data_IF_726294865836
#
_entry.id   IF_726294865836
#
_cell.length_a   1.000
_cell.length_b   1.000
_cell.length_c   1.000
_cell.angle_alpha   90.00
_cell.angle_beta   90.00
_cell.angle_gamma   90.00
#
_symmetry.space_group_name_H-M   'P 1'
#
loop_
_entity.id
_entity.type
_entity.pdbx_description
1 polymer ?
#
# COMPACT_ATOMS: atom_id res chain seq x y z
N UNK A 1 14.28 -13.43 -36.20
CA UNK A 1 13.16 -12.67 -35.70
C UNK A 1 12.43 -13.37 -35.23
N UNK A 2 12.46 -14.46 -34.72
CA UNK A 2 11.79 -15.59 -33.78
C UNK A 2 12.38 -15.33 -32.53
N UNK A 3 13.74 -15.51 -32.03
CA UNK A 3 14.45 -14.74 -30.69
C UNK A 3 14.42 -13.34 -29.70
N UNK A 4 13.26 -12.51 -30.12
CA UNK A 4 13.58 -11.61 -29.88
C UNK A 4 12.04 -11.57 -28.67
N UNK A 5 11.08 -12.25 -29.13
CA UNK A 5 9.47 -12.35 -28.87
C UNK A 5 9.87 -13.37 -27.35
N UNK A 6 10.98 -14.52 -27.54
CA UNK A 6 11.04 -15.46 -25.88
C UNK A 6 11.64 -14.66 -24.59
N UNK A 7 12.37 -13.27 -25.18
CA UNK A 7 12.87 -12.74 -24.23
C UNK A 7 11.80 -11.68 -23.14
N UNK A 8 10.97 -11.19 -23.84
CA UNK A 8 10.23 -10.08 -23.52
C UNK A 8 9.16 -11.14 -22.78
N UNK A 9 8.94 -12.60 -22.52
CA UNK A 9 7.60 -13.26 -21.89
C UNK A 9 8.43 -13.49 -20.49
N UNK A 10 9.60 -13.61 -20.46
CA UNK A 10 10.15 -13.99 -19.26
C UNK A 10 10.67 -12.68 -18.38
N UNK A 11 10.57 -11.43 -18.93
CA UNK A 11 9.99 -10.53 -17.84
C UNK A 11 9.37 -10.46 -17.40
N UNK A 12 7.92 -10.70 -17.66
CA UNK A 12 6.64 -10.53 -17.12
C UNK A 12 6.05 -11.40 -15.88
N UNK A 13 7.38 -12.39 -15.68
CA UNK A 13 7.05 -13.76 -15.05
C UNK A 13 7.41 -13.70 -13.68
N UNK A 14 8.03 -12.25 -13.33
CA UNK A 14 8.83 -11.75 -12.03
C UNK A 14 7.57 -11.42 -11.16
N UNK A 15 6.21 -10.85 -11.87
CA UNK A 15 5.10 -10.33 -10.89
C UNK A 15 5.04 -11.50 -9.73
N UNK A 16 5.47 -10.96 -8.59
CA UNK A 16 5.39 -11.99 -7.02
C UNK A 16 4.43 -12.71 -7.00
N UNK A 17 5.33 -13.67 -7.45
CA UNK A 17 4.62 -15.14 -7.12
C UNK A 17 4.20 -15.63 -5.91
N UNK A 18 2.73 -15.54 -5.04
CA UNK A 18 2.43 -15.30 -3.85
C UNK A 18 2.98 -16.56 -3.72
N UNK A 19 4.05 -16.89 -2.69
CA UNK A 19 4.30 -18.07 -2.07
C UNK A 19 3.88 -18.54 -0.81
N UNK A 20 3.87 -19.94 -0.35
CA UNK A 20 3.11 -20.34 0.93
C UNK A 20 3.42 -19.52 1.79
N UNK A 21 4.98 -19.17 1.78
CA UNK A 21 5.52 -18.71 3.32
C UNK A 21 4.95 -17.36 3.73
N UNK A 22 4.18 -16.76 2.70
CA UNK A 22 3.52 -15.76 3.02
C UNK A 22 1.99 -16.28 4.11
N UNK A 23 1.71 -17.59 3.92
CA UNK A 23 0.50 -17.82 4.39
C UNK A 23 0.89 -18.58 5.65
N UNK A 24 1.73 -19.05 5.77
CA UNK A 24 2.41 -19.55 6.91
C UNK A 24 2.45 -19.05 8.36
N UNK A 25 2.84 -17.45 8.35
CA UNK A 25 2.80 -16.84 9.03
C UNK A 25 1.09 -16.57 9.76
N UNK A 26 0.53 -17.09 9.29
CA UNK A 26 -0.80 -16.16 9.31
C UNK A 26 -1.79 -17.78 10.29
N UNK A 27 -2.48 -16.86 11.44
CA UNK A 27 -3.14 -18.11 11.91
C UNK A 27 -4.74 -18.32 10.99
N UNK A 28 -4.44 -19.28 10.14
CA UNK A 28 -5.10 -19.59 9.56
C UNK A 28 -7.17 -20.46 9.98
N UNK A 29 -6.52 -20.72 11.26
CA UNK A 29 -7.88 -20.87 12.32
C UNK A 29 -8.65 -19.92 13.04
N UNK A 30 -8.57 -18.46 12.33
CA UNK A 30 -9.12 -16.96 13.08
C UNK A 30 -10.61 -17.45 12.27
N UNK A 31 -11.76 -17.03 13.10
CA UNK A 31 -12.76 -17.02 11.95
C UNK A 31 -12.78 -16.16 11.07
N UNK A 32 -13.50 -16.58 9.61
CA UNK A 32 -13.66 -15.95 8.84
C UNK A 32 -12.45 -16.22 7.85
N UNK A 33 -11.41 -16.52 8.10
CA UNK A 33 -10.47 -17.27 6.83
C UNK A 33 -10.75 -18.70 6.57
N UNK A 34 -11.69 -19.40 6.87
CA UNK A 34 -11.80 -20.64 6.06
C UNK A 34 -11.67 -20.76 4.89
N UNK A 35 -12.05 -19.94 4.49
CA UNK A 35 -11.83 -19.85 2.89
C UNK A 35 -10.35 -19.77 2.29
N UNK A 36 -9.47 -19.01 3.09
CA UNK A 36 -8.45 -19.26 3.07
C UNK A 36 -7.37 -20.29 2.96
N UNK A 37 -7.91 -20.46 4.17
CA UNK A 37 -7.39 -22.26 4.35
C UNK A 37 -7.61 -22.71 3.68
N UNK A 38 -8.81 -23.03 3.18
CA UNK A 38 -9.18 -24.32 2.46
C UNK A 38 -8.37 -24.09 0.71
N UNK A 39 -8.30 -22.66 0.69
CA UNK A 39 -7.09 -22.48 -0.57
C UNK A 39 -5.74 -22.53 -0.45
N UNK A 40 -5.60 -22.25 0.82
CA UNK A 40 -4.08 -22.78 1.07
C UNK A 40 -3.84 -24.46 1.02
N UNK A 41 -4.88 -24.95 1.70
CA UNK A 41 -4.76 -26.83 1.61
C UNK A 41 -4.51 -27.53 0.35
N UNK A 42 -5.25 -26.35 -0.39
CA UNK A 42 -5.46 -26.52 -1.95
C UNK A 42 -3.96 -26.34 -2.55
N UNK A 43 -3.28 -25.42 -1.98
CA UNK A 43 -2.21 -25.02 -2.65
C UNK A 43 -2.33 -24.22 -3.68
N UNK A 44 -3.56 -23.41 -3.93
CA UNK A 44 -4.13 -22.50 -4.65
C UNK A 44 -3.67 -21.14 -4.33
N UNK A 45 -2.55 -20.84 -4.21
CA UNK A 45 -1.96 -19.19 -3.44
C UNK A 45 -2.62 -18.21 -3.75
N UNK A 46 -2.88 -17.96 -5.22
CA UNK A 46 -3.68 -16.67 -5.93
C UNK A 46 -5.30 -16.97 -5.41
N UNK A 47 -5.91 -17.68 -5.08
CA UNK A 47 -7.40 -17.64 -4.61
C UNK A 47 -7.30 -17.47 -3.18
N UNK A 48 -6.14 -18.05 -2.42
CA UNK A 48 -6.21 -17.87 -1.15
C UNK A 48 -5.42 -16.46 -0.79
N UNK A 49 -4.96 -15.52 -1.90
CA UNK A 49 -5.00 -14.20 -2.03
C UNK A 49 -5.84 -13.49 -2.01
N UNK A 50 -6.61 -13.69 -2.91
CA UNK A 50 -7.91 -13.25 -3.21
C UNK A 50 -9.00 -13.48 -1.82
N UNK A 51 -9.06 -14.27 -1.29
CA UNK A 51 -9.74 -14.97 -0.41
C UNK A 51 -9.51 -13.48 1.36
N UNK A 52 -7.74 -13.89 0.48
CA UNK A 52 -7.32 -12.88 2.16
C UNK A 52 -7.87 -11.22 1.96
N UNK A 53 -8.00 -10.78 0.96
CA UNK A 53 -7.87 -9.80 0.57
C UNK A 53 -9.55 -9.78 0.31
N UNK A 54 -10.35 -10.18 0.44
CA UNK A 54 -12.10 -9.94 0.40
C UNK A 54 -11.84 -10.13 2.10
N UNK A 55 -11.43 -10.98 2.64
CA UNK A 55 -11.62 -10.79 4.28
C UNK A 55 -11.39 -9.40 5.40
N UNK A 56 -10.24 -8.98 4.55
CA UNK A 56 -9.70 -7.36 5.14
C UNK A 56 -10.80 -6.56 4.54
N UNK A 57 -11.13 -6.83 3.10
CA UNK A 57 -11.84 -5.59 2.71
C UNK A 57 -13.28 -5.80 3.14
N UNK A 58 -13.88 -6.60 4.04
CA UNK A 58 -15.34 -6.67 4.36
C UNK A 58 -15.38 -6.89 5.83
N UNK A 59 -14.21 -6.76 6.36
CA UNK A 59 -14.29 -6.63 8.17
C UNK A 59 -14.73 -5.42 8.25
N UNK A 60 -16.01 -5.50 9.14
CA UNK A 60 -16.62 -3.99 9.61
C UNK A 60 -16.20 -4.06 11.54
N UNK A 61 -15.14 -4.92 11.89
CA UNK A 61 -14.78 -4.96 13.48
C UNK A 61 -13.74 -4.32 13.66
N UNK A 62 -12.99 -3.90 12.84
CA UNK A 62 -11.93 -2.77 12.95
C UNK A 62 -12.40 -1.61 13.45
N UNK A 63 -12.31 -0.88 14.42
CA UNK A 63 -12.41 0.10 15.05
C UNK A 63 -10.64 1.11 14.59
N UNK A 64 -10.80 2.16 14.69
CA UNK A 64 -9.97 3.58 14.33
C UNK A 64 -10.09 4.30 15.02
N UNK A 65 -9.32 4.58 16.42
CA UNK A 65 -9.68 6.01 16.92
C UNK A 65 -10.30 7.41 16.18
N UNK A 66 -9.30 7.87 15.16
CA UNK A 66 -9.59 9.01 14.37
C UNK A 66 -10.26 8.51 12.77
N UNK A 67 -10.60 7.23 12.65
CA UNK A 67 -11.23 7.30 11.64
C UNK A 67 -12.34 5.86 11.19
N UNK A 68 -13.42 7.05 10.74
CA UNK A 68 -14.63 6.15 10.88
C UNK A 68 -14.33 5.44 9.39
N UNK A 69 -14.04 4.32 9.60
CA UNK A 69 -14.58 3.33 8.36
C UNK A 69 -15.32 3.10 7.49
N UNK A 70 -16.57 3.14 8.67
CA UNK A 70 -18.03 2.83 8.30
C UNK A 70 -18.40 4.26 7.48
N UNK A 71 -17.94 4.93 7.39
CA UNK A 71 -18.67 6.25 6.38
C UNK A 71 -16.82 6.64 6.39
N UNK A 72 -16.77 6.48 5.90
CA UNK A 72 -15.25 6.57 5.19
C UNK A 72 -15.11 7.91 4.65
N UNK A 73 -15.21 9.34 4.61
CA UNK A 73 -14.39 10.04 3.63
C UNK A 73 -12.98 10.81 3.69
N UNK A 74 -12.82 11.71 2.54
CA UNK A 74 -11.52 12.16 2.11
C UNK A 74 -11.85 13.43 1.89
N UNK A 75 -10.91 14.47 2.59
CA UNK A 75 -10.93 15.86 2.14
C UNK A 75 -10.38 15.83 0.76
N UNK A 76 -11.07 17.11 0.25
CA UNK A 76 -9.81 17.65 -0.59
C UNK A 76 -8.18 18.15 -0.81
N UNK A 77 -8.05 18.34 0.91
CA UNK A 77 -6.79 18.63 1.17
C UNK A 77 -5.95 17.04 0.91
N UNK A 78 -6.48 16.07 1.87
CA UNK A 78 -6.38 14.75 1.81
C UNK A 78 -5.97 13.88 0.39
N UNK A 79 -7.03 13.89 -0.36
CA UNK A 79 -7.27 13.40 -1.80
C UNK A 79 -5.66 13.91 -2.42
N UNK A 80 -5.47 15.60 -2.22
CA UNK A 80 -4.44 16.08 -2.94
C UNK A 80 -3.31 15.60 -2.34
N UNK A 81 -2.86 15.29 -1.10
CA UNK A 81 -1.85 14.72 -0.34
C UNK A 81 -1.34 13.16 -0.78
N UNK A 82 -2.90 12.48 -1.46
CA UNK A 82 -2.59 11.16 -1.64
C UNK A 82 -2.16 10.83 -3.19
N UNK A 83 -2.58 11.93 -3.99
CA UNK A 83 -2.15 12.00 -5.14
C UNK A 83 -0.87 12.73 -5.55
N UNK A 84 -0.57 13.67 -4.28
CA UNK A 84 0.79 14.31 -4.54
C UNK A 84 2.34 13.13 -4.13
N UNK A 85 1.73 12.30 -2.94
CA UNK A 85 2.41 10.85 -2.93
C UNK A 85 2.77 9.85 -3.98
N UNK A 86 1.84 9.65 -5.26
CA UNK A 86 1.97 9.41 -6.66
C UNK A 86 3.45 9.55 -7.31
N UNK A 87 3.72 10.98 -7.05
CA UNK A 87 5.30 11.47 -7.47
C UNK A 87 5.75 11.83 -6.51
N UNK A 88 6.35 11.22 -5.46
CA UNK A 88 6.81 11.07 -4.40
C UNK A 88 7.07 12.85 -3.46
N UNK A 89 5.96 13.22 -3.58
CA UNK A 89 5.72 14.97 -3.28
C UNK A 89 5.03 14.51 -1.79
N UNK A 90 5.67 14.69 -0.45
CA UNK A 90 5.33 13.80 1.01
C UNK A 90 4.34 14.99 1.35
N UNK A 91 3.42 14.74 2.19
CA UNK A 91 2.82 15.51 3.10
C UNK A 91 3.49 15.27 4.16
N UNK A 92 4.01 15.86 5.07
CA UNK A 92 4.64 15.37 5.91
C UNK A 92 4.11 15.79 7.82
N UNK A 93 3.83 17.54 7.43
CA UNK A 93 3.01 18.38 8.65
C UNK A 93 2.54 19.40 8.19
N UNK A 94 1.45 19.86 8.60
CA UNK A 94 0.91 21.22 8.30
C UNK A 94 2.02 22.43 8.77
N UNK A 95 3.49 22.43 9.33
CA UNK A 95 3.69 23.65 9.49
C UNK A 95 5.25 23.58 8.54
N UNK A 96 5.31 22.28 7.55
CA UNK A 96 6.23 22.05 6.41
C UNK A 96 5.69 22.57 4.96
N UNK A 97 4.98 23.76 4.63
CA UNK A 97 4.59 23.51 3.69
C UNK A 97 4.92 24.44 2.72
N UNK A 98 5.37 24.55 1.39
CA UNK A 98 4.34 22.91 0.19
C UNK A 98 5.36 21.78 0.49
N UNK A 99 4.77 21.01 0.70
CA UNK A 99 5.14 19.49 0.52
C UNK A 99 6.36 19.46 -0.50
N UNK A 100 7.85 18.73 0.08
CA UNK A 100 8.84 18.82 -0.70
C UNK A 100 8.75 17.74 -2.26
N UNK A 101 9.32 17.24 -2.82
CA UNK A 101 9.38 16.23 -3.59
C UNK A 101 10.78 15.63 -3.41
N UNK A 102 10.50 14.20 -3.13
CA UNK A 102 11.97 13.71 -2.56
C UNK A 102 12.60 12.62 -3.66
N UNK A 103 12.08 12.94 -5.10
CA UNK A 103 13.10 12.20 -6.70
C UNK A 103 12.15 11.18 -6.90
N UNK A 104 12.36 10.69 -8.10
CA UNK A 104 11.41 9.35 -9.15
C UNK A 104 12.27 8.33 -8.12
N UNK A 105 13.17 8.29 -7.68
CA UNK A 105 14.26 7.36 -6.53
C UNK A 105 14.13 8.33 -5.32
N UNK A 106 13.35 7.87 -4.46
CA UNK A 106 12.73 8.43 -3.37
C UNK A 106 14.34 8.65 -2.41
N UNK A 107 14.62 10.02 -2.42
CA UNK A 107 15.77 9.81 -1.27
C UNK A 107 15.48 10.68 -0.03
N UNK A 108 15.00 9.25 0.82
CA UNK A 108 14.75 9.52 2.36
C UNK A 108 15.62 10.69 3.07
N UNK A 109 17.06 10.44 2.37
CA UNK A 109 17.78 11.71 3.08
C UNK A 109 18.04 12.91 3.02
N UNK A 110 17.02 13.45 2.13
CA UNK A 110 16.97 14.78 1.32
C UNK A 110 16.41 15.51 2.65
N UNK A 111 17.03 16.77 3.10
CA UNK A 111 17.00 17.71 3.74
C UNK A 111 16.54 19.22 3.35
N UNK A 112 15.50 19.27 2.84
CA UNK A 112 15.00 20.97 1.92
C UNK A 112 15.19 21.61 3.07
N UNK A 113 14.80 21.24 4.54
CA UNK A 113 14.86 22.94 5.64
C UNK A 113 15.84 22.16 6.43
N UNK A 114 16.96 22.87 7.18
CA UNK A 114 17.93 22.10 8.34
C UNK A 114 16.92 21.82 9.67
N UNK A 115 15.66 21.35 9.60
CA UNK A 115 15.16 21.47 10.65
C UNK A 115 14.88 19.47 11.03
N UNK A 116 15.57 19.43 12.22
CA UNK A 116 15.52 17.76 12.40
C UNK A 116 13.62 17.70 12.59
N UNK A 117 13.15 18.77 13.26
CA UNK A 117 11.67 17.93 13.28
C UNK A 117 11.21 17.27 11.76
N UNK A 118 11.40 18.20 10.61
CA UNK A 118 11.01 17.94 9.79
C UNK A 118 11.01 16.04 8.96
N UNK A 119 12.71 16.04 9.25
CA UNK A 119 13.17 14.63 9.25
C UNK A 119 12.18 13.54 10.26
N UNK A 120 11.86 13.82 11.52
CA UNK A 120 10.74 13.03 11.97
C UNK A 120 9.52 12.34 11.57
N UNK A 121 9.05 13.90 11.11
CA UNK A 121 7.71 14.15 10.26
C UNK A 121 7.50 13.34 9.49
N UNK A 122 8.41 13.06 8.25
CA UNK A 122 9.48 12.24 6.97
C UNK A 122 8.92 10.86 7.55
N UNK A 123 9.39 10.76 8.38
CA UNK A 123 9.30 9.34 8.86
C UNK A 123 8.47 8.37 9.85
N UNK A 124 7.28 9.75 9.90
CA UNK A 124 5.98 9.33 10.27
C UNK A 124 4.85 9.00 8.94
N UNK A 125 5.39 9.14 7.92
CA UNK A 125 4.48 8.59 6.86
C UNK A 125 2.92 9.11 6.90
N UNK A 126 2.86 10.28 7.04
CA UNK A 126 1.67 10.91 7.20
C UNK A 126 0.91 10.92 6.22
N UNK A 127 1.07 11.05 4.82
CA UNK A 127 0.21 10.70 3.48
C UNK A 127 0.09 9.26 3.20
N UNK A 128 0.61 8.02 3.98
CA UNK A 128 -0.11 6.94 4.09
C UNK A 128 -1.58 6.45 4.81
N UNK A 129 -2.02 7.26 5.39
CA UNK A 129 -3.62 7.21 6.00
C UNK A 129 -4.06 7.62 4.75
N UNK A 130 -3.94 9.65 3.31
CA UNK A 130 -4.52 9.49 2.62
C UNK A 130 -4.88 8.52 1.44
N UNK A 131 -3.35 8.31 1.03
CA UNK A 131 -3.54 6.58 0.30
C UNK A 131 -4.27 6.01 0.66
N UNK A 132 -4.32 5.55 1.40
CA UNK A 132 -5.29 4.57 2.20
C UNK A 132 -6.72 4.57 2.20
N UNK A 133 -6.98 5.90 2.56
CA UNK A 133 -8.40 6.54 2.35
C UNK A 133 -8.89 6.60 0.84
N UNK A 134 -8.18 7.02 -0.43
CA UNK A 134 -7.93 7.18 -1.78
C UNK A 134 -8.35 5.90 -1.91
N UNK A 135 -7.50 4.73 -1.84
CA UNK A 135 -7.74 3.74 -2.14
C UNK A 135 -8.71 2.89 -1.87
N UNK A 136 -9.51 3.00 -0.63
CA UNK A 136 -10.63 2.27 -0.30
C UNK A 136 -11.93 2.91 -0.57
N UNK A 137 -11.68 4.27 -0.96
CA UNK A 137 -12.91 5.28 -1.59
C UNK A 137 -13.03 4.65 -3.20
N UNK A 138 -11.83 4.54 -3.96
CA UNK A 138 -11.88 4.62 -5.72
C UNK A 138 -11.91 3.19 -5.71
N UNK A 139 -11.17 2.46 -4.88
CA UNK A 139 -10.56 1.50 -5.46
C UNK A 139 -9.32 0.77 -6.30
N UNK A 140 -8.82 2.00 -6.67
CA UNK A 140 -8.02 2.23 -7.55
C UNK A 140 -6.53 1.74 -6.88
N UNK A 141 -6.59 0.65 -7.48
CA UNK A 141 -5.21 -0.40 -7.20
C UNK A 141 -3.57 0.89 -7.52
N UNK A 142 -3.85 1.72 -7.84
CA UNK A 142 -1.91 2.54 -7.75
C UNK A 142 -2.11 2.83 -6.49
N UNK A 143 -2.98 3.14 -5.47
CA UNK A 143 -2.36 3.93 -4.21
C UNK A 143 -1.84 2.42 -3.66
N UNK A 144 -2.59 1.74 -3.39
CA UNK A 144 -2.04 0.17 -2.65
C UNK A 144 -0.71 0.11 -3.10
N UNK A 145 -0.31 0.16 -4.62
CA UNK A 145 1.07 -0.34 -5.52
C UNK A 145 1.82 0.54 -4.86
N UNK A 146 1.62 1.98 -5.44
CA UNK A 146 2.70 2.85 -4.68
C UNK A 146 2.98 2.92 -3.09
N UNK A 147 1.70 2.68 -2.25
CA UNK A 147 2.00 2.38 -1.14
C UNK A 147 2.89 1.34 -0.24
N UNK A 148 2.61 0.22 -1.03
CA UNK A 148 3.61 -1.12 -1.20
C UNK A 148 4.67 -0.74 -1.54
N UNK A 149 5.12 -0.14 -2.63
CA UNK A 149 6.23 0.34 -3.08
C UNK A 149 7.37 1.59 -1.98
N UNK A 150 6.55 2.67 -1.74
CA UNK A 150 7.39 3.37 -0.57
C UNK A 150 7.77 2.40 0.90
N UNK A 151 6.70 1.71 1.17
CA UNK A 151 7.15 1.01 2.45
C UNK A 151 8.05 -0.12 2.35
N UNK A 152 8.70 -0.77 1.32
CA UNK A 152 9.63 -1.57 1.01
C UNK A 152 10.92 -0.96 0.55
N UNK A 153 10.58 0.17 0.37
CA UNK A 153 12.06 1.06 -0.50
C UNK A 153 12.77 1.67 0.96
#
# INVERSE_FOLDING_TARGET
ILSVFLLTIAIIADAQQLRKEAFDLLNLDYPGLEKVKTACSRQQWEEAAQELLAYYRNRTDIAHPDIDLKNLAISKEEQKWADDAMDHTFFVHKGYQPSYNYGKDINWEYWPVKDNELRWQLHRHKWFTPMGKAYRISGDEKYAKEWAFQYID
#
